data_IF_040191306999
#
_entry.id   IF_040191306999
#
_cell.length_a   1.000
_cell.length_b   1.000
_cell.length_c   1.000
_cell.angle_alpha   90.00
_cell.angle_beta   90.00
_cell.angle_gamma   90.00
#
_symmetry.space_group_name_H-M   'P 1'
#
loop_
_entity.id
_entity.type
_entity.pdbx_description
1 polymer ?
#
# COMPACT_ATOMS: atom_id res chain seq x y z
N UNK A 1 -21.62 -8.82 -12.50
CA UNK A 1 -20.48 -9.38 -12.71
C UNK A 1 -19.46 -9.76 -13.69
N UNK A 2 -18.41 -10.08 -14.21
CA UNK A 2 -17.69 -10.46 -15.41
C UNK A 2 -16.96 -11.79 -15.03
N UNK A 3 -17.34 -12.82 -14.34
CA UNK A 3 -16.46 -14.15 -13.88
C UNK A 3 -15.25 -14.21 -14.06
N UNK A 4 -15.60 -13.95 -15.54
CA UNK A 4 -14.17 -14.12 -16.32
C UNK A 4 -12.95 -13.32 -16.24
N UNK A 5 -13.36 -11.87 -16.34
CA UNK A 5 -12.50 -10.73 -15.72
C UNK A 5 -11.62 -11.06 -14.45
N UNK A 6 -12.74 -11.23 -13.36
CA UNK A 6 -12.18 -11.42 -12.00
C UNK A 6 -11.43 -12.65 -11.93
N UNK A 7 -11.45 -13.99 -12.75
CA UNK A 7 -10.43 -14.73 -13.02
C UNK A 7 -9.12 -14.41 -13.34
N UNK A 8 -9.45 -14.19 -14.04
CA UNK A 8 -8.06 -13.24 -15.08
C UNK A 8 -7.46 -12.38 -14.19
N UNK A 9 -7.99 -11.00 -13.50
CA UNK A 9 -7.71 -10.49 -12.75
C UNK A 9 -6.70 -11.10 -11.34
N UNK A 10 -7.46 -12.54 -10.62
CA UNK A 10 -6.70 -12.89 -9.88
C UNK A 10 -5.67 -13.76 -10.19
N UNK A 11 -5.54 -14.53 -11.19
CA UNK A 11 -4.49 -15.24 -11.79
C UNK A 11 -3.32 -13.93 -12.11
N UNK A 12 -3.56 -13.09 -13.11
CA UNK A 12 -2.50 -12.14 -13.34
C UNK A 12 -1.68 -11.06 -11.93
N UNK A 13 -3.02 -11.45 -11.11
CA UNK A 13 -2.21 -10.10 -10.34
C UNK A 13 -1.54 -11.58 -9.22
N UNK A 14 -2.44 -12.74 -8.77
CA UNK A 14 -1.34 -13.75 -8.20
C UNK A 14 0.23 -13.83 -8.76
N UNK A 15 0.09 -13.92 -10.31
CA UNK A 15 1.58 -14.19 -10.90
C UNK A 15 2.44 -12.86 -10.38
N UNK A 16 2.07 -11.44 -11.02
CA UNK A 16 2.86 -10.66 -10.49
C UNK A 16 3.23 -10.37 -8.93
N UNK A 17 2.22 -10.97 -7.85
CA UNK A 17 2.36 -11.19 -6.35
C UNK A 17 3.82 -12.18 -6.28
N UNK A 18 3.56 -13.14 -6.89
CA UNK A 18 5.11 -14.30 -6.70
C UNK A 18 6.12 -13.64 -7.22
N UNK A 19 6.11 -12.86 -8.56
CA UNK A 19 7.13 -12.45 -9.56
C UNK A 19 7.47 -11.41 -8.37
N UNK A 20 6.70 -10.68 -6.98
CA UNK A 20 7.44 -9.78 -6.80
C UNK A 20 8.26 -10.10 -5.59
N UNK A 21 7.12 -11.54 -4.79
CA UNK A 21 8.02 -11.89 -3.48
C UNK A 21 9.53 -12.28 -4.07
N UNK A 22 9.63 -13.42 -5.23
CA UNK A 22 10.57 -13.62 -5.37
C UNK A 22 11.76 -12.37 -6.03
N UNK A 23 11.66 -11.61 -6.26
CA UNK A 23 12.19 -10.00 -6.52
C UNK A 23 12.52 -9.96 -5.05
N UNK A 24 11.72 -9.57 -4.24
CA UNK A 24 12.41 -9.09 -2.26
C UNK A 24 13.12 -10.03 -1.97
N UNK A 25 12.54 -11.59 -1.56
CA UNK A 25 13.32 -12.34 -1.59
C UNK A 25 14.57 -12.85 -1.92
N UNK A 26 15.27 -12.63 -2.79
CA UNK A 26 16.50 -12.20 -3.71
C UNK A 26 17.46 -11.17 -3.54
N UNK A 27 16.57 -9.70 -2.70
CA UNK A 27 17.48 -8.44 -2.97
C UNK A 27 18.37 -8.87 -2.00
N UNK A 28 19.49 -7.52 -1.98
CA UNK A 28 20.57 -8.01 -0.82
C UNK A 28 20.58 -5.79 0.71
N UNK A 29 21.71 -5.97 0.63
CA UNK A 29 21.12 -4.88 1.86
C UNK A 29 20.82 -3.13 0.88
N UNK A 30 20.22 -2.52 1.41
CA UNK A 30 19.80 -1.37 0.39
C UNK A 30 21.07 -0.65 -0.08
N UNK A 31 21.12 -0.12 -0.81
CA UNK A 31 22.12 0.87 -1.66
C UNK A 31 21.91 2.40 -0.83
N UNK A 32 22.62 2.37 0.14
CA UNK A 32 22.17 4.12 0.43
C UNK A 32 22.74 5.08 0.41
N UNK A 33 23.74 4.91 -0.73
CA UNK A 33 24.63 5.97 -1.46
C UNK A 33 23.82 6.29 -2.76
N UNK A 34 22.72 6.12 -3.02
CA UNK A 34 21.65 6.65 -4.30
C UNK A 34 21.27 7.40 -3.77
N UNK A 35 21.72 8.84 -4.67
CA UNK A 35 21.14 9.71 -4.72
C UNK A 35 19.50 9.39 -4.72
N UNK A 36 19.07 9.91 -3.20
CA UNK A 36 17.34 10.21 -3.19
C UNK A 36 16.68 10.44 -4.17
N UNK A 37 16.10 10.08 -5.43
CA UNK A 37 14.94 10.07 -6.78
C UNK A 37 14.32 11.72 -5.43
N UNK A 38 14.51 12.55 -6.65
CA UNK A 38 13.75 14.08 -6.36
C UNK A 38 12.05 13.52 -5.45
N UNK A 39 11.90 14.19 -4.40
CA UNK A 39 10.44 13.51 -4.03
C UNK A 39 9.49 14.27 -4.68
N UNK A 40 8.20 13.24 -5.12
CA UNK A 40 7.45 14.03 -6.26
C UNK A 40 6.57 15.44 -5.26
N UNK A 41 6.40 16.36 -6.15
CA UNK A 41 5.15 17.10 -5.47
C UNK A 41 4.09 16.83 -4.95
N UNK A 42 3.63 17.94 -4.15
CA UNK A 42 2.27 17.67 -3.42
C UNK A 42 1.14 17.20 -4.65
N UNK A 43 1.42 18.06 -5.52
CA UNK A 43 0.10 18.20 -6.61
C UNK A 43 0.61 16.89 -7.73
N UNK A 44 1.90 16.50 -7.86
CA UNK A 44 2.40 15.27 -8.20
C UNK A 44 1.70 14.02 -7.69
N UNK A 45 1.70 13.85 -6.23
CA UNK A 45 1.40 12.92 -5.31
C UNK A 45 -0.52 13.14 -5.53
N UNK A 46 -0.95 14.06 -5.27
CA UNK A 46 -2.35 14.26 -5.84
C UNK A 46 -3.27 13.51 -6.93
N UNK A 47 -2.32 14.18 -8.06
CA UNK A 47 -2.74 13.59 -9.22
C UNK A 47 -2.69 11.86 -8.97
N UNK A 48 -1.91 11.34 -8.51
CA UNK A 48 -1.85 10.26 -8.46
C UNK A 48 -2.60 9.20 -7.55
N UNK A 49 -2.94 10.16 -6.52
CA UNK A 49 -4.40 10.19 -5.86
C UNK A 49 -5.53 9.86 -6.72
N UNK A 50 -6.03 10.53 -7.49
CA UNK A 50 -6.95 11.24 -8.08
C UNK A 50 -7.22 10.16 -9.22
N UNK A 51 -5.87 9.62 -9.99
CA UNK A 51 -6.37 8.44 -10.76
C UNK A 51 -6.58 7.02 -9.93
N UNK A 52 -6.60 6.96 -8.81
CA UNK A 52 -6.63 5.67 -7.88
C UNK A 52 -7.79 5.04 -8.08
N UNK A 53 -8.50 4.45 -8.53
CA UNK A 53 -10.54 3.84 -8.74
C UNK A 53 -10.19 3.15 -7.37
N UNK A 54 -9.10 2.65 -5.89
CA UNK A 54 -9.46 2.16 -4.98
C UNK A 54 -9.57 3.43 -3.99
N UNK A 55 -9.19 4.13 -4.22
CA UNK A 55 -9.82 5.81 -3.49
C UNK A 55 -11.07 6.15 -4.01
N UNK A 56 -11.40 5.95 -5.05
CA UNK A 56 -13.03 6.30 -5.53
C UNK A 56 -13.41 5.59 -4.47
N UNK A 57 -13.68 4.14 -4.71
CA UNK A 57 -14.16 3.19 -3.96
C UNK A 57 -14.73 3.32 -3.15
N UNK A 58 -13.08 3.14 -2.38
CA UNK A 58 -13.38 3.55 -0.70
C UNK A 58 -14.14 4.97 -0.13
N UNK A 59 -13.46 6.38 -1.31
CA UNK A 59 -13.99 7.64 -0.65
C UNK A 59 -15.98 7.34 -0.80
N UNK A 60 -16.74 7.03 -2.09
CA UNK A 60 -18.04 6.51 -1.77
C UNK A 60 -18.82 5.63 -1.12
N UNK A 61 -17.86 4.54 -0.38
CA UNK A 61 -18.54 3.76 0.60
C UNK A 61 -18.22 4.69 1.64
N UNK A 62 -17.22 4.95 2.00
CA UNK A 62 -17.35 6.13 3.30
C UNK A 62 -18.43 6.82 2.98
N UNK A 63 -18.72 7.87 2.17
CA UNK A 63 -19.43 8.45 2.11
C UNK A 63 -20.99 8.23 2.39
N UNK A 64 -21.47 6.78 1.90
CA UNK A 64 -22.56 6.15 2.00
C UNK A 64 -22.42 5.62 3.41
N UNK A 65 -21.70 5.27 4.06
CA UNK A 65 -21.76 4.78 5.59
C UNK A 65 -21.87 5.96 6.68
N UNK A 66 -21.26 6.76 6.30
CA UNK A 66 -20.94 8.31 7.33
C UNK A 66 -22.38 9.40 6.60
N UNK A 67 -23.02 8.99 5.58
CA UNK A 67 -24.06 10.53 5.02
C UNK A 67 -24.63 11.14 6.51
N UNK A 68 -25.13 10.38 7.89
CA UNK A 68 -25.87 11.42 8.85
C UNK A 68 -24.84 11.69 9.18
N UNK A 69 -23.52 11.68 9.51
CA UNK A 69 -22.76 12.83 9.90
C UNK A 69 -22.05 14.53 9.55
N UNK A 70 -23.33 14.80 8.50
CA UNK A 70 -23.09 16.33 8.04
C UNK A 70 -24.49 17.22 7.39
N UNK A 71 -24.81 17.60 7.31
CA UNK A 71 -26.10 18.37 6.76
C UNK A 71 -26.00 18.53 5.23
N UNK A 72 -24.81 18.17 4.71
CA UNK A 72 -24.49 18.37 3.14
C UNK A 72 -23.27 17.95 2.30
N UNK A 73 -22.49 17.69 1.57
CA UNK A 73 -21.94 16.80 0.65
C UNK A 73 -20.43 17.38 0.68
N UNK A 74 -20.70 18.81 0.79
CA UNK A 74 -19.29 19.55 0.93
C UNK A 74 -19.06 19.33 2.24
N UNK A 75 -19.54 19.43 3.49
CA UNK A 75 -18.93 19.45 4.86
C UNK A 75 -18.57 17.79 5.10
N UNK A 76 -19.42 17.00 4.66
CA UNK A 76 -18.70 15.49 4.61
C UNK A 76 -17.56 15.24 3.91
N UNK A 77 -17.13 15.73 2.84
CA UNK A 77 -16.27 15.54 1.85
C UNK A 77 -14.80 16.49 2.89
N UNK A 78 -15.28 17.09 3.36
CA UNK A 78 -13.96 18.09 3.83
C UNK A 78 -13.82 17.24 5.43
N UNK A 79 -14.74 16.92 6.09
CA UNK A 79 -14.45 16.27 7.20
C UNK A 79 -14.38 14.47 7.24
N UNK A 80 -14.66 13.60 5.86
CA UNK A 80 -13.68 12.24 5.34
C UNK A 80 -12.34 13.00 5.37
N UNK A 81 -11.95 14.10 4.36
CA UNK A 81 -10.97 14.27 3.66
C UNK A 81 -9.48 14.71 4.97
N UNK A 82 -10.47 15.09 5.78
CA UNK A 82 -9.56 15.56 7.25
C UNK A 82 -9.07 14.69 7.68
N UNK A 83 -10.12 13.34 8.09
CA UNK A 83 -10.01 12.52 9.14
C UNK A 83 -8.97 11.23 8.53
N UNK A 84 -9.27 11.19 7.17
CA UNK A 84 -8.44 10.23 6.38
C UNK A 84 -7.39 10.57 5.98
N UNK A 85 -6.87 11.79 5.75
CA UNK A 85 -5.84 12.46 5.76
C UNK A 85 -5.02 12.60 6.84
N UNK A 86 -5.48 13.17 7.67
CA UNK A 86 -4.31 13.13 9.15
C UNK A 86 -3.89 11.50 9.48
N UNK A 87 -5.34 10.47 9.50
CA UNK A 87 -4.75 9.16 9.67
C UNK A 87 -3.96 8.66 9.27
N UNK A 88 -4.08 8.78 7.55
CA UNK A 88 -2.90 8.48 7.05
C UNK A 88 -1.66 9.22 7.14
N UNK A 89 -1.53 9.74 6.98
CA UNK A 89 -0.29 10.76 7.38
C UNK A 89 0.11 10.78 8.74
N UNK A 90 -0.42 10.28 10.13
CA UNK A 90 0.36 9.44 10.95
C UNK A 90 0.48 7.86 10.77
N UNK A 91 -0.10 7.44 10.38
CA UNK A 91 0.06 6.07 10.03
C UNK A 91 1.13 5.91 8.76
N UNK A 92 1.26 6.53 8.13
CA UNK A 92 1.96 6.40 6.91
C UNK A 92 3.70 7.08 7.59
N UNK A 93 3.52 7.90 8.56
CA UNK A 93 5.15 8.43 9.63
C UNK A 93 5.34 7.10 10.26
N UNK A 94 4.12 6.95 11.49
CA UNK A 94 4.65 5.86 11.98
C UNK A 94 5.64 4.51 11.70
N UNK A 95 5.17 4.56 9.79
CA UNK A 95 5.05 3.06 9.21
C UNK A 95 7.07 3.59 8.87
N UNK A 96 6.93 4.38 8.14
CA UNK A 96 8.44 4.74 7.73
C UNK A 96 9.23 5.29 8.92
N UNK A 97 8.93 5.97 10.57
CA UNK A 97 9.99 5.45 11.19
C UNK A 97 10.18 4.19 11.88
N UNK A 98 9.41 3.35 11.86
CA UNK A 98 9.52 1.93 12.36
C UNK A 98 10.49 1.29 10.77
N UNK A 99 10.24 1.52 9.91
CA UNK A 99 11.59 0.76 8.80
C UNK A 99 12.70 1.68 8.78
N UNK A 100 13.00 3.05 8.88
CA UNK A 100 13.60 3.23 9.39
C UNK A 100 14.70 2.91 11.06
N UNK A 101 13.90 2.86 11.88
CA UNK A 101 14.45 2.04 13.04
C UNK A 101 15.15 0.74 12.93
N UNK A 102 14.00 -0.18 12.12
CA UNK A 102 14.34 -1.70 12.09
C UNK A 102 15.22 -1.55 11.08
N UNK A 103 15.66 -0.92 10.01
CA UNK A 103 16.90 -0.79 9.06
C UNK A 103 18.24 -0.62 9.97
N UNK A 104 18.02 0.13 11.03
CA UNK A 104 19.18 0.42 12.12
C UNK A 104 19.67 -0.39 12.73
N UNK A 105 18.94 -1.58 12.74
CA UNK A 105 19.20 -2.78 13.53
C UNK A 105 20.00 -3.77 12.91
N UNK A 106 19.73 -3.19 11.91
CA UNK A 106 20.32 -4.52 10.49
C UNK A 106 21.28 -4.16 9.96
N UNK A 107 22.40 -4.52 10.66
CA UNK A 107 24.06 -4.54 10.43
C UNK A 107 25.18 -5.08 9.45
N UNK A 108 24.34 -6.51 8.55
CA UNK A 108 25.25 -7.63 8.20
C UNK A 108 24.34 -7.78 6.84
N UNK A 109 24.92 -8.24 5.94
CA UNK A 109 24.02 -8.97 4.75
C UNK A 109 23.73 -10.19 4.95
N UNK A 110 23.70 -10.66 6.11
CA UNK A 110 22.50 -12.12 6.17
C UNK A 110 21.20 -11.68 6.68
N UNK A 111 21.32 -11.25 7.96
CA UNK A 111 20.41 -9.88 8.53
C UNK A 111 19.37 -9.34 6.76
N UNK A 112 19.71 -9.07 6.37
CA UNK A 112 18.94 -7.79 5.54
C UNK A 112 18.14 -8.91 4.48
N UNK A 113 19.17 -10.34 3.89
CA UNK A 113 18.54 -11.41 2.56
C UNK A 113 17.63 -12.01 3.64
N UNK A 114 17.71 -11.93 5.26
CA UNK A 114 17.08 -12.56 6.17
C UNK A 114 15.53 -12.46 6.25
N UNK A 115 15.24 -10.49 6.14
CA UNK A 115 14.22 -10.13 6.47
C UNK A 115 13.66 -9.85 4.94
N UNK A 116 14.43 -10.32 4.11
CA UNK A 116 13.69 -9.93 2.68
C UNK A 116 13.23 -11.05 2.31
N UNK A 117 13.80 -12.09 2.79
CA UNK A 117 12.97 -13.78 2.48
C UNK A 117 11.67 -13.45 3.33
N UNK A 118 11.89 -13.44 4.45
CA UNK A 118 10.52 -13.05 5.26
C UNK A 118 9.71 -12.08 4.72
N UNK A 119 10.00 -11.05 4.24
CA UNK A 119 8.91 -10.19 3.29
C UNK A 119 8.38 -11.02 2.09
N UNK A 120 9.16 -11.59 1.65
CA UNK A 120 8.76 -12.12 0.51
C UNK A 120 8.29 -13.31 0.65
N UNK A 121 8.26 -14.22 1.43
CA UNK A 121 7.23 -14.73 2.03
C UNK A 121 5.80 -14.67 2.51
N UNK A 122 5.71 -13.70 3.28
CA UNK A 122 4.50 -12.93 4.14
C UNK A 122 3.80 -12.73 2.63
N UNK A 123 4.25 -11.80 1.56
CA UNK A 123 3.83 -11.57 0.15
C UNK A 123 3.69 -12.63 -0.58
N UNK A 124 4.00 -13.89 -0.59
CA UNK A 124 3.17 -14.29 -0.97
C UNK A 124 2.18 -15.62 -0.44
N UNK A 125 2.38 -15.30 1.04
CA UNK A 125 1.29 -15.83 1.59
C UNK A 125 0.09 -14.87 1.92
N UNK A 126 0.31 -13.98 1.24
CA UNK A 126 -1.00 -12.80 0.95
C UNK A 126 -1.80 -13.29 0.19
N UNK A 127 -1.52 -14.32 -1.30
CA UNK A 127 -1.83 -14.76 -2.32
C UNK A 127 -3.09 -15.68 -1.74
N UNK A 128 -3.23 -16.47 -0.56
CA UNK A 128 -3.69 -17.30 -0.25
C UNK A 128 -4.89 -16.65 0.25
N UNK A 129 -5.37 -15.56 0.26
CA UNK A 129 -6.72 -14.87 0.47
C UNK A 129 -7.36 -14.40 -0.52
N UNK A 130 -6.66 -14.09 -1.83
CA UNK A 130 -7.16 -14.39 -2.91
C UNK A 130 -7.92 -15.42 -3.09
N UNK A 131 -7.60 -16.42 -3.36
CA UNK A 131 -8.29 -17.91 -3.37
C UNK A 131 -9.21 -18.33 -2.32
N UNK A 132 -9.21 -17.52 -1.20
CA UNK A 132 -10.14 -18.10 -0.53
C UNK A 132 -11.57 -17.75 -1.29
N UNK A 133 -12.69 -18.75 -0.70
CA UNK A 133 -14.14 -18.49 -1.55
C UNK A 133 -14.72 -17.53 -0.22
N UNK A 134 -15.28 -16.12 -0.65
CA UNK A 134 -16.10 -15.39 -0.35
C UNK A 134 -17.44 -16.40 0.14
#
# INVERSE_FOLDING_TARGET
AVPSLQLAMKIAGSLYLIWLAIKIGRSGPPNLDISMARPNSFFGGAGIQWINPKGWAMGLGAAASFAALADGPLQLALLLGAVFGLAAALSLSLWCVAGTLLARLLKTERQWRALNIVLGLLLAASILQIWRPV
#
